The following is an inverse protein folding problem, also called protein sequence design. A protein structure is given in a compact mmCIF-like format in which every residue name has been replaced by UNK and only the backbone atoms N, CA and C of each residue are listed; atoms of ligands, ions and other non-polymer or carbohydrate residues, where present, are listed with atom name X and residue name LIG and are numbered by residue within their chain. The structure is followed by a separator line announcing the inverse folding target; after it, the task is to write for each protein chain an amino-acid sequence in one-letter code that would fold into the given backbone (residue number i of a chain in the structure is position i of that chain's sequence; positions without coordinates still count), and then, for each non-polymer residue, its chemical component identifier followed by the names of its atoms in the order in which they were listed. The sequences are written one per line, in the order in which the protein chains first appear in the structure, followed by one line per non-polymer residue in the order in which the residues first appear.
data_IF_889080887533
#
_entry.id   IF_889080887533
#
_cell.length_a   1.000
_cell.length_b   1.000
_cell.length_c   1.000
_cell.angle_alpha   90.00
_cell.angle_beta   90.00
_cell.angle_gamma   90.00
#
_symmetry.space_group_name_H-M   'P 1'
#
loop_
_entity.id
_entity.type
_entity.pdbx_description
1 polymer ?
#
# COMPACT_ATOMS: atom_id res chain seq x y z
N UNK A 1 10.83 -21.10 32.22
CA UNK A 1 11.61 -21.46 30.94
C UNK A 1 9.85 -21.78 29.66
N UNK A 2 8.55 -21.46 30.58
CA UNK A 2 7.05 -21.07 29.88
C UNK A 2 7.41 -19.96 29.02
N UNK A 3 7.74 -18.81 30.01
CA UNK A 3 7.61 -17.68 29.39
C UNK A 3 8.61 -17.42 27.54
N UNK A 4 9.18 -17.84 27.16
CA UNK A 4 10.38 -18.20 26.37
C UNK A 4 9.14 -18.30 24.86
N UNK A 5 8.40 -19.34 25.14
CA UNK A 5 7.21 -19.81 24.13
C UNK A 5 6.27 -18.71 23.77
N UNK A 6 5.79 -18.08 24.94
CA UNK A 6 4.76 -16.97 24.36
C UNK A 6 4.56 -16.07 23.14
N UNK A 7 4.08 -16.38 21.88
CA UNK A 7 3.97 -15.37 20.83
C UNK A 7 3.42 -14.15 21.42
N UNK A 8 3.73 -12.63 20.79
CA UNK A 8 3.71 -11.81 20.72
C UNK A 8 2.21 -11.50 19.54
N UNK A 9 1.30 -11.20 20.40
CA UNK A 9 -0.06 -10.92 19.68
C UNK A 9 0.18 -9.56 18.75
N UNK A 10 0.07 -10.01 17.14
CA UNK A 10 -0.23 -8.63 16.49
C UNK A 10 -1.11 -8.21 15.61
N UNK A 11 -1.81 -7.42 15.68
CA UNK A 11 -2.79 -7.25 14.33
C UNK A 11 -2.32 -6.52 13.27
N UNK A 12 -2.21 -6.37 12.33
CA UNK A 12 -1.60 -5.37 11.02
C UNK A 12 -3.31 -5.25 10.27
N UNK A 13 -3.03 -4.11 9.74
CA UNK A 13 -4.38 -3.90 8.82
C UNK A 13 -4.42 -4.54 7.34
N UNK A 14 -3.22 -4.14 6.51
CA UNK A 14 -2.88 -4.23 5.47
C UNK A 14 -2.40 -5.64 5.11
N UNK A 15 -2.70 -6.26 3.85
CA UNK A 15 -1.93 -7.70 3.33
C UNK A 15 -0.15 -7.02 3.62
N UNK A 16 0.23 -6.07 3.55
CA UNK A 16 1.33 -5.71 2.65
C UNK A 16 2.01 -5.34 4.28
N UNK A 17 1.71 -4.70 5.32
CA UNK A 17 1.47 -5.02 6.69
C UNK A 17 1.71 -6.21 7.68
N UNK A 18 0.40 -6.96 7.08
CA UNK A 18 0.88 -8.27 7.55
C UNK A 18 2.11 -9.36 7.52
N UNK A 19 2.23 -9.08 5.75
CA UNK A 19 3.80 -10.08 5.44
C UNK A 19 4.74 -9.42 6.03
N UNK A 20 5.13 -7.85 6.34
CA UNK A 20 6.17 -6.93 6.94
C UNK A 20 6.47 -7.58 8.33
N UNK A 21 5.46 -7.57 8.62
CA UNK A 21 5.25 -8.03 10.41
C UNK A 21 5.68 -9.65 10.50
N UNK A 22 5.24 -10.15 9.89
CA UNK A 22 5.55 -11.79 9.86
C UNK A 22 6.86 -11.99 9.47
N UNK A 23 7.75 -11.55 8.50
CA UNK A 23 9.08 -11.26 8.11
C UNK A 23 10.20 -10.96 9.24
N UNK A 24 9.75 -9.73 9.69
CA UNK A 24 10.51 -9.76 11.04
C UNK A 24 10.14 -10.06 12.33
N UNK A 25 9.01 -10.30 12.79
CA UNK A 25 8.83 -11.16 13.76
C UNK A 25 8.89 -12.59 14.07
N UNK A 26 9.02 -13.19 13.20
CA UNK A 26 9.30 -14.90 12.35
C UNK A 26 8.25 -15.55 13.57
N UNK A 27 8.99 -16.33 14.24
CA UNK A 27 8.14 -17.52 15.33
C UNK A 27 8.09 -16.72 16.52
N UNK A 28 8.42 -15.27 16.67
CA UNK A 28 8.06 -14.95 18.53
C UNK A 28 7.05 -14.29 17.86
N UNK A 29 6.30 -14.34 17.04
CA UNK A 29 5.03 -13.33 16.75
C UNK A 29 3.95 -14.63 16.46
N UNK A 30 2.60 -13.92 16.53
CA UNK A 30 1.39 -14.47 16.09
C UNK A 30 0.53 -13.09 15.32
N UNK A 31 0.19 -13.04 14.24
CA UNK A 31 0.02 -12.12 13.10
C UNK A 31 -1.37 -12.43 12.95
N UNK A 32 -2.29 -11.52 13.23
CA UNK A 32 -3.73 -11.46 12.27
C UNK A 32 -3.92 -10.01 11.25
N UNK A 33 -4.10 -10.31 10.53
CA UNK A 33 -4.23 -9.49 9.13
C UNK A 33 -5.73 -9.56 9.21
N UNK A 34 -6.48 -7.81 9.42
CA UNK A 34 -7.94 -7.89 9.02
C UNK A 34 -7.80 -7.59 7.58
N UNK A 35 -7.84 -7.48 6.63
CA UNK A 35 -8.24 -6.91 5.48
C UNK A 35 -7.20 -8.60 4.66
N UNK A 36 -8.16 -9.23 4.04
CA UNK A 36 -7.64 -10.18 2.98
C UNK A 36 -7.48 -10.14 1.72
N UNK A 37 -6.68 -11.12 0.70
CA UNK A 37 -6.40 -10.38 -0.59
C UNK A 37 -7.51 -9.83 -1.41
N UNK A 38 -7.62 -8.90 -1.94
CA UNK A 38 -8.63 -8.46 -2.66
C UNK A 38 -9.32 -7.06 -1.78
N UNK A 39 -8.97 -7.11 -0.96
CA UNK A 39 -9.30 -6.29 0.12
C UNK A 39 -9.07 -4.40 -0.26
N UNK A 40 -9.89 -3.75 -0.61
CA UNK A 40 -10.00 -2.13 -0.43
C UNK A 40 -9.66 -1.30 0.84
N UNK A 41 -8.11 -1.36 1.24
CA UNK A 41 -8.05 -0.52 2.70
C UNK A 41 -8.84 1.15 2.60
N UNK A 42 -9.10 1.81 1.31
CA UNK A 42 -9.84 2.73 1.85
C UNK A 42 -11.36 2.93 1.81
N UNK A 43 -11.41 1.71 1.94
CA UNK A 43 -13.03 1.23 1.66
C UNK A 43 -13.33 0.45 2.79
N UNK A 44 -12.65 0.09 3.77
CA UNK A 44 -12.34 -1.13 4.52
C UNK A 44 -12.89 -0.69 5.65
N UNK A 45 -14.17 -1.16 5.96
CA UNK A 45 -14.85 -1.27 7.63
C UNK A 45 -14.45 -1.89 8.36
N UNK A 46 -14.10 -1.71 9.70
CA UNK A 46 -13.67 -2.41 10.82
C UNK A 46 -14.77 -3.38 11.48
N UNK A 47 -15.36 -4.25 11.30
CA UNK A 47 -15.86 -5.07 12.13
C UNK A 47 -16.14 -4.83 13.90
N UNK A 48 -17.25 -5.24 14.56
CA UNK A 48 -16.98 -5.43 15.95
C UNK A 48 -15.90 -6.84 16.17
N UNK A 49 -15.62 -7.47 15.66
CA UNK A 49 -14.52 -8.36 16.39
C UNK A 49 -13.26 -7.72 15.58
N UNK A 50 -12.97 -7.31 14.57
CA UNK A 50 -11.96 -6.50 14.45
C UNK A 50 -11.34 -5.87 15.37
N UNK A 51 -12.18 -5.10 15.70
CA UNK A 51 -12.29 -3.48 17.05
C UNK A 51 -11.59 -4.77 18.63
N UNK A 52 -12.56 -5.81 18.65
CA UNK A 52 -11.95 -6.51 19.47
C UNK A 52 -10.84 -7.38 19.85
N UNK A 53 -10.48 -7.63 18.32
CA UNK A 53 -8.98 -8.33 17.99
C UNK A 53 -7.96 -6.99 18.23
N UNK A 54 -8.51 -5.98 17.96
CA UNK A 54 -7.06 -4.85 17.89
C UNK A 54 -6.91 -4.66 19.64
N UNK A 55 -8.12 -4.72 20.23
CA UNK A 55 -8.23 -4.27 21.78
C UNK A 55 -7.31 -5.26 22.64
N UNK A 56 -7.48 -6.58 22.02
CA UNK A 56 -6.81 -7.70 22.84
C UNK A 56 -5.23 -7.94 22.18
N UNK A 57 -4.83 -7.49 20.94
CA UNK A 57 -3.36 -7.41 20.78
C UNK A 57 -2.39 -6.86 21.54
N UNK A 58 -0.77 -7.12 21.69
CA UNK A 58 -0.34 -6.38 22.04
C UNK A 58 0.44 -5.44 21.42
N UNK A 59 0.42 -5.48 20.24
CA UNK A 59 0.39 -4.34 19.22
C UNK A 59 -0.18 -4.16 18.03
N UNK A 60 -0.92 -3.18 17.35
CA UNK A 60 -1.61 -3.05 16.52
C UNK A 60 -0.60 -2.08 15.19
N UNK A 61 -0.92 -2.58 14.14
CA UNK A 61 0.59 -1.63 13.03
C UNK A 61 -0.65 -1.91 11.65
N UNK A 62 -0.49 -0.45 11.75
CA UNK A 62 -1.34 0.00 10.37
C UNK A 62 -0.29 0.95 9.50
N UNK A 63 -0.85 1.35 8.32
CA UNK A 63 -0.23 2.19 7.49
C UNK A 63 -0.25 4.04 8.10
N UNK A 64 -1.17 4.05 8.19
CA UNK A 64 -1.60 5.92 8.89
C UNK A 64 -1.66 6.80 6.96
N UNK A 65 -1.16 8.02 7.28
CA UNK A 65 -1.93 8.56 6.44
C UNK A 65 -2.93 8.77 5.54
N UNK A 66 -4.17 8.25 6.23
CA UNK A 66 -5.61 8.13 6.07
C UNK A 66 -6.31 6.89 4.48
N UNK A 67 -4.73 6.04 4.99
CA UNK A 67 -4.83 4.77 4.18
C UNK A 67 -6.54 4.09 4.19
N UNK A 68 -6.16 3.07 5.62
CA UNK A 68 -7.66 2.88 6.30
C UNK A 68 -8.51 4.35 6.70
N UNK A 69 -9.06 4.47 5.66
CA UNK A 69 -9.97 5.79 5.35
C UNK A 69 -10.89 6.10 6.14
N UNK A 70 -11.37 4.60 6.90
CA UNK A 70 -12.50 4.30 7.63
C UNK A 70 -12.43 4.20 9.17
N UNK A 71 -11.17 3.52 9.80
CA UNK A 71 -10.78 3.64 10.86
C UNK A 71 -10.09 4.19 11.24
N UNK A 72 -10.38 5.71 11.57
CA UNK A 72 -9.26 6.86 12.17
C UNK A 72 -9.83 6.62 13.25
N UNK A 73 -11.05 6.72 13.59
CA UNK A 73 -11.42 6.86 15.20
C UNK A 73 -11.01 5.77 16.05
N UNK A 74 -10.97 4.67 15.35
CA UNK A 74 -10.59 3.11 16.19
C UNK A 74 -8.84 3.19 16.76
N UNK A 75 -8.09 4.01 15.77
CA UNK A 75 -6.70 3.64 15.59
C UNK A 75 -6.70 4.91 17.09
N UNK A 76 -7.23 6.43 16.56
CA UNK A 76 -7.61 7.49 18.21
C UNK A 76 -7.72 7.04 19.53
N UNK A 77 -8.91 6.00 19.57
CA UNK A 77 -9.34 5.48 20.44
C UNK A 77 -8.45 4.49 21.44
N UNK A 78 -7.55 3.71 20.06
CA UNK A 78 -6.48 2.63 20.72
C UNK A 78 -5.14 3.64 21.34
N UNK A 79 -4.69 4.73 20.92
CA UNK A 79 -3.89 5.56 21.24
C UNK A 79 -4.22 5.95 22.50
N UNK A 80 -5.44 6.75 22.38
CA UNK A 80 -5.70 7.08 23.78
C UNK A 80 -6.06 6.28 25.13
N UNK A 81 -6.39 4.31 24.52
CA UNK A 81 -6.27 3.47 26.02
C UNK A 81 -4.74 3.44 26.15
N UNK A 82 -3.59 3.42 25.51
CA UNK A 82 -2.76 3.38 25.78
C UNK A 82 -1.78 2.05 24.92
N UNK A 83 -2.48 1.83 23.84
CA UNK A 83 -2.40 0.20 23.19
C UNK A 83 -1.38 0.67 22.88
N UNK A 84 0.11 -0.13 22.41
CA UNK A 84 1.16 -0.02 21.87
C UNK A 84 0.70 -0.20 19.99
N UNK A 85 0.26 1.02 19.77
CA UNK A 85 0.39 0.85 17.83
C UNK A 85 1.90 1.49 17.45
N UNK A 86 1.95 0.89 16.12
CA UNK A 86 2.93 1.03 15.18
C UNK A 86 2.32 1.72 14.00
N UNK A 87 2.35 3.21 13.96
CA UNK A 87 2.09 3.78 12.26
C UNK A 87 3.05 3.91 11.48
N UNK A 88 3.27 3.02 10.46
CA UNK A 88 4.54 2.59 9.72
C UNK A 88 4.68 4.12 9.10
N UNK A 89 4.28 5.34 8.60
CA UNK A 89 4.19 6.07 7.74
C UNK A 89 4.85 7.12 8.36
N UNK A 90 4.96 7.58 9.87
CA UNK A 90 5.43 8.00 11.33
C UNK A 90 7.09 7.94 11.07
N UNK A 91 7.61 6.49 10.30
CA UNK A 91 8.73 6.89 9.93
C UNK A 91 9.72 7.74 8.89
N UNK A 92 8.74 7.78 7.88
CA UNK A 92 8.71 8.62 7.01
C UNK A 92 8.89 9.84 6.98
N UNK A 93 10.03 11.04 6.71
CA UNK A 93 10.01 12.32 6.67
C UNK A 93 8.62 12.86 6.00
N UNK A 94 7.71 13.76 6.37
CA UNK A 94 7.06 13.97 6.13
C UNK A 94 6.98 14.59 4.94
N UNK A 95 8.04 15.57 4.89
CA UNK A 95 8.45 16.52 3.61
C UNK A 95 8.88 15.88 2.45
N UNK A 96 8.86 14.52 2.60
CA UNK A 96 9.05 13.43 1.61
C UNK A 96 7.56 12.91 0.78
N UNK A 97 6.63 12.85 1.97
CA UNK A 97 5.47 12.38 1.60
C UNK A 97 4.77 13.13 0.41
N UNK A 98 4.10 12.73 -0.38
CA UNK A 98 3.52 13.15 -1.90
C UNK A 98 2.43 13.60 -1.62
N UNK A 99 2.25 14.94 -1.76
CA UNK A 99 0.61 15.57 -1.43
C UNK A 99 0.10 15.20 -2.95
N UNK A 100 -1.63 15.35 -2.76
CA UNK A 100 -2.90 15.23 -3.75
C UNK A 100 -3.68 16.11 -3.13
N UNK A 101 -4.48 16.68 -4.10
CA UNK A 101 -5.44 17.43 -4.33
C UNK A 101 -6.82 16.54 -3.70
N UNK A 102 -7.56 16.85 -2.90
CA UNK A 102 -9.23 16.23 -2.70
C UNK A 102 -9.65 16.77 -3.22
N UNK A 103 -10.78 16.75 -3.72
CA UNK A 103 -12.23 17.23 -4.27
C UNK A 103 -12.78 18.35 -3.39
N UNK A 104 -12.32 18.95 -1.96
CA UNK A 104 -12.99 20.24 -1.39
C UNK A 104 -11.80 21.31 -1.46
N UNK A 105 -10.79 21.02 -2.02
CA UNK A 105 -9.74 21.94 -2.43
C UNK A 105 -8.68 21.56 -0.75
N UNK A 106 -8.98 20.31 0.13
CA UNK A 106 -7.91 19.98 1.37
C UNK A 106 -6.97 19.08 0.48
N UNK A 107 -5.54 19.44 0.80
CA UNK A 107 -4.63 19.27 0.56
C UNK A 107 -4.30 17.82 1.62
N UNK A 108 -3.97 16.53 1.08
CA UNK A 108 -3.44 15.70 2.04
C UNK A 108 -2.45 14.56 1.38
N UNK A 109 -2.07 14.16 1.91
CA UNK A 109 -0.45 13.26 1.43
C UNK A 109 -1.23 11.68 1.19
N UNK A 110 -0.32 11.45 -0.17
CA UNK A 110 -0.56 10.05 -0.60
C UNK A 110 -0.18 9.22 0.27
N UNK A 111 -0.80 8.21 0.10
CA UNK A 111 -1.08 6.87 1.32
C UNK A 111 -0.34 5.84 0.94
N UNK A 112 0.32 5.49 -0.21
CA UNK A 112 0.55 4.62 -1.23
C UNK A 112 2.09 4.17 -0.98
N UNK A 113 2.76 4.45 -0.03
CA UNK A 113 4.15 4.70 0.57
C UNK A 113 5.27 2.82 0.41
N UNK A 114 4.28 2.24 0.40
CA UNK A 114 5.13 0.66 -0.01
C UNK A 114 5.61 0.56 -1.58
N UNK A 115 5.06 1.29 -2.51
CA UNK A 115 5.90 1.14 -3.61
C UNK A 115 6.88 1.75 -3.80
N UNK A 116 7.73 3.06 -2.88
CA UNK A 116 9.29 3.36 -3.04
C UNK A 116 9.69 1.85 -2.09
N UNK A 117 10.88 1.89 -2.37
CA UNK A 117 11.42 0.92 -1.48
C UNK A 117 11.97 1.18 -0.63
N UNK A 118 12.28 2.61 -1.14
CA UNK A 118 13.13 3.42 0.43
C UNK A 118 12.49 3.53 1.73
N UNK A 119 11.30 3.86 1.07
CA UNK A 119 10.02 4.07 2.46
C UNK A 119 9.58 3.08 2.83
N UNK A 120 9.65 1.85 1.90
CA UNK A 120 9.41 0.57 2.97
C UNK A 120 10.66 -0.08 3.65
N UNK A 121 11.70 0.40 3.68
CA UNK A 121 12.83 0.04 4.64
C UNK A 121 12.65 1.27 5.64
N UNK A 122 12.56 1.84 5.60
CA UNK A 122 12.04 2.94 6.89
C UNK A 122 10.44 2.07 7.50
N UNK A 123 9.68 1.75 7.10
CA UNK A 123 8.40 1.63 7.24
C UNK A 123 8.69 -0.25 8.08
N UNK A 124 9.78 -0.78 7.54
CA UNK A 124 10.52 -2.17 8.10
C UNK A 124 11.18 -1.98 9.39
N UNK A 125 11.81 -0.75 9.40
CA UNK A 125 12.79 -0.14 10.79
C UNK A 125 11.76 0.41 11.68
N UNK A 126 10.68 0.88 11.80
CA UNK A 126 9.33 1.08 12.55
C UNK A 126 8.63 0.01 12.92
N UNK A 127 8.25 -1.14 12.17
CA UNK A 127 8.01 -2.78 12.75
C UNK A 127 9.04 -3.07 13.64
N UNK A 128 10.71 -2.91 13.22
CA UNK A 128 11.73 -3.79 14.03
C UNK A 128 11.31 -3.34 15.43
N UNK A 129 11.38 -1.62 15.68
CA UNK A 129 11.62 -1.17 16.81
C UNK A 129 10.53 -1.04 17.59
N UNK A 130 9.26 -1.23 16.75
CA UNK A 130 8.09 -1.88 17.96
C UNK A 130 8.26 -2.78 18.31
N UNK A 131 8.17 -4.34 17.57
CA UNK A 131 8.06 -5.23 18.21
C UNK A 131 9.60 -5.34 19.21
N UNK A 132 10.74 -4.95 19.06
CA UNK A 132 11.86 -4.93 20.08
C UNK A 132 11.31 -4.06 21.14
N UNK A 133 10.32 -3.30 21.28
CA UNK A 133 10.31 -2.62 22.15
C UNK A 133 9.18 -3.25 23.16
N UNK A 134 8.43 -4.07 22.53
CA UNK A 134 7.05 -5.10 23.11
C UNK A 134 7.75 -6.25 23.78
N UNK A 135 8.93 -6.63 22.70
CA UNK A 135 9.25 -7.87 23.69
C UNK A 135 10.81 -7.73 23.32
N UNK A 136 11.61 -7.31 24.39
CA UNK A 136 12.79 -6.84 24.08
C UNK A 136 13.63 -8.41 24.32
N UNK A 137 13.13 -8.99 25.15
CA UNK A 137 13.67 -10.80 25.16
C UNK A 137 14.32 -11.25 23.74
N UNK A 138 13.13 -10.94 22.37
CA UNK A 138 13.67 -11.37 21.34
C UNK A 138 14.28 -10.02 20.07
N UNK A 139 14.47 -9.40 20.63
CA UNK A 139 14.94 -8.02 19.93
C UNK A 139 16.33 -8.80 18.95
N UNK A 140 17.38 -9.29 19.55
CA UNK A 140 18.28 -10.05 18.82
C UNK A 140 17.96 -10.37 17.54
N UNK A 141 16.57 -11.33 17.53
CA UNK A 141 16.38 -12.33 16.58
C UNK A 141 15.29 -11.63 15.32
N UNK A 142 14.73 -10.34 16.35
CA UNK A 142 14.02 -9.31 15.31
C UNK A 142 15.34 -8.62 14.41
N UNK A 143 16.21 -8.42 15.14
CA UNK A 143 17.41 -7.09 14.79
C UNK A 143 17.96 -8.12 13.20
N UNK A 144 18.09 -9.44 13.33
CA UNK A 144 18.65 -10.30 12.28
C UNK A 144 17.76 -10.79 10.95
N UNK A 145 16.69 -11.03 11.44
CA UNK A 145 15.42 -11.02 10.47
C UNK A 145 15.22 -9.46 9.57
N UNK A 146 15.15 -8.37 10.78
CA UNK A 146 15.23 -7.10 9.95
C UNK A 146 16.54 -6.90 8.84
N UNK A 147 17.47 -7.17 9.47
CA UNK A 147 18.77 -7.27 8.44
C UNK A 147 18.70 -8.00 7.23
N UNK A 148 18.51 -8.54 7.11
CA UNK A 148 18.30 -10.00 5.93
C UNK A 148 16.87 -9.43 5.29
N UNK A 149 15.77 -8.93 5.73
CA UNK A 149 14.70 -8.06 5.12
C UNK A 149 15.40 -7.19 4.07
N UNK A 150 16.02 -6.03 4.78
CA UNK A 150 16.55 -5.08 4.21
C UNK A 150 17.50 -5.45 2.83
N UNK A 151 18.60 -6.59 3.02
CA UNK A 151 18.97 -6.71 1.87
C UNK A 151 18.29 -7.44 1.01
N UNK A 152 16.99 -8.02 1.33
CA UNK A 152 16.18 -8.61 0.00
C UNK A 152 15.51 -7.38 -0.53
N UNK A 153 15.33 -6.09 0.11
CA UNK A 153 14.78 -4.79 -0.40
C UNK A 153 15.46 -4.11 -1.22
N UNK A 154 16.69 -4.31 -0.61
CA UNK A 154 17.81 -3.96 -1.85
C UNK A 154 17.86 -4.26 -3.36
N UNK A 155 17.68 -6.09 -2.80
CA UNK A 155 17.95 -6.54 -4.12
C UNK A 155 17.13 -5.91 -5.48
N UNK A 156 15.67 -6.03 -4.20
CA UNK A 156 14.56 -5.87 -5.10
C UNK A 156 14.54 -4.49 -6.05
N UNK A 157 14.77 -3.73 -5.31
CA UNK A 157 15.20 -1.93 -5.64
C UNK A 157 16.22 -1.86 -6.72
N UNK A 158 17.38 -2.84 -6.88
CA UNK A 158 18.10 -2.89 -7.97
C UNK A 158 17.83 -3.32 -9.27
N UNK A 159 16.70 -4.87 -8.66
CA UNK A 159 16.44 -5.43 -9.89
C UNK A 159 15.20 -4.36 -10.64
N UNK A 160 13.91 -4.09 -9.84
CA UNK A 160 13.24 -2.37 -10.31
C UNK A 160 13.81 -1.67 -11.04
N UNK A 161 14.92 -1.07 -10.66
CA UNK A 161 15.47 0.26 -11.65
C UNK A 161 16.45 -0.65 -12.80
N UNK A 162 16.73 -1.48 -12.76
CA UNK A 162 17.41 -2.52 -14.13
C UNK A 162 16.30 -2.82 -14.71
N UNK A 163 14.93 -3.37 -14.49
CA UNK A 163 13.89 -3.14 -15.81
C UNK A 163 13.77 -1.77 -15.95
N UNK A 164 13.26 -1.27 -15.05
CA UNK A 164 12.85 -0.09 -15.91
C UNK A 164 13.30 1.12 -16.75
N UNK A 165 15.01 0.59 -16.52
CA UNK A 165 16.21 1.27 -17.30
C UNK A 165 15.88 0.37 -18.91
N UNK A 166 15.43 -0.64 -18.53
CA UNK A 166 15.73 -1.40 -19.95
C UNK A 166 14.06 -1.68 -20.85
N UNK A 167 13.45 -0.22 -20.55
CA UNK A 167 11.81 -0.37 -20.45
C UNK A 167 12.14 1.61 -21.61
N UNK A 168 12.07 2.12 -22.97
CA UNK A 168 12.35 2.85 -23.15
C UNK A 168 11.69 3.94 -22.85
N UNK A 169 12.08 5.12 -22.35
CA UNK A 169 11.75 6.67 -21.78
C UNK A 169 10.26 6.74 -21.78
N UNK A 170 10.31 6.86 -23.22
CA UNK A 170 8.70 7.56 -23.86
C UNK A 170 7.34 6.37 -23.51
N UNK A 171 8.20 4.82 -23.23
CA UNK A 171 7.35 4.24 -23.08
C UNK A 171 7.43 3.50 -21.40
N UNK A 172 7.46 4.59 -20.46
CA UNK A 172 7.13 4.81 -19.00
C UNK A 172 6.32 5.23 -18.49
N UNK A 173 4.67 4.97 -19.04
CA UNK A 173 3.57 5.24 -18.75
C UNK A 173 3.14 4.69 -18.28
N UNK A 174 2.31 4.86 -17.01
CA UNK A 174 1.32 3.66 -16.80
C UNK A 174 -0.07 3.88 -16.02
N UNK A 175 -1.14 3.40 -17.05
CA UNK A 175 -2.54 3.61 -16.95
C UNK A 175 -2.95 2.34 -15.77
N UNK A 176 -3.66 2.91 -14.72
CA UNK A 176 -4.38 2.31 -13.67
C UNK A 176 -5.57 2.95 -13.07
N UNK A 177 -6.55 1.41 -12.71
CA UNK A 177 -7.91 2.16 -11.87
C UNK A 177 -7.76 3.51 -11.15
N UNK A 178 -7.04 3.48 -9.88
CA UNK A 178 -6.68 4.39 -9.58
C UNK A 178 -5.37 5.00 -9.03
N UNK A 179 -5.35 6.20 -9.03
CA UNK A 179 -3.81 6.59 -8.51
C UNK A 179 -2.83 6.14 -7.56
N UNK A 180 -2.27 4.90 -7.03
CA UNK A 180 -1.85 4.31 -6.09
C UNK A 180 -0.29 4.21 -6.65
N UNK A 181 0.53 5.18 -8.07
CA UNK A 181 1.72 4.24 -7.96
C UNK A 181 2.27 5.85 -8.06
N UNK A 182 2.12 6.77 -7.56
CA UNK A 182 2.97 8.16 -7.66
C UNK A 182 4.19 8.18 -7.20
N UNK A 183 4.65 7.16 -5.96
CA UNK A 183 5.85 6.93 -5.20
C UNK A 183 6.96 5.86 -6.40
N UNK A 184 6.48 4.95 -6.81
CA UNK A 184 6.62 4.13 -8.17
C UNK A 184 7.54 5.08 -9.07
N UNK A 185 6.22 6.10 -9.59
CA UNK A 185 6.62 7.15 -10.81
C UNK A 185 7.82 8.11 -10.15
N UNK A 186 8.16 8.45 -8.78
CA UNK A 186 8.79 8.72 -8.32
C UNK A 186 10.55 8.32 -8.41
N UNK A 187 10.05 7.63 -7.91
CA UNK A 187 11.20 6.30 -7.70
C UNK A 187 12.02 5.82 -8.65
N UNK A 188 11.17 5.36 -9.87
CA UNK A 188 11.74 4.40 -11.29
C UNK A 188 11.91 5.40 -12.41
N UNK A 189 10.79 6.97 -12.17
CA UNK A 189 11.42 7.44 -13.55
C UNK A 189 9.87 7.62 -14.37
N UNK A 190 8.86 6.93 -13.75
CA UNK A 190 7.47 6.69 -14.54
C UNK A 190 6.55 7.90 -14.52
N UNK A 191 5.64 7.77 -15.68
CA UNK A 191 4.27 9.12 -15.62
C UNK A 191 3.50 8.00 -15.24
N UNK A 192 2.73 7.95 -14.31
CA UNK A 192 1.41 7.31 -13.57
C UNK A 192 0.24 8.10 -14.05
N UNK A 193 -0.82 7.72 -14.25
CA UNK A 193 -2.58 8.47 -14.79
C UNK A 193 -3.38 6.66 -13.63
N UNK A 194 -4.08 7.22 -13.03
CA UNK A 194 -5.00 6.36 -12.43
C UNK A 194 -6.41 7.32 -12.65
N UNK A 195 -6.95 6.27 -12.94
CA UNK A 195 -9.08 6.79 -13.13
C UNK A 195 -9.80 7.22 -12.10
N UNK A 196 -9.53 6.75 -11.13
CA UNK A 196 -9.55 7.02 -9.74
C UNK A 196 -8.53 8.34 -9.41
N UNK A 197 -8.89 8.53 -8.26
CA UNK A 197 -8.17 9.37 -7.57
C UNK A 197 -7.12 8.77 -6.29
N UNK A 198 -6.05 9.39 -5.32
CA UNK A 198 -5.01 8.41 -4.35
C UNK A 198 -6.89 7.93 -3.52
N UNK A 199 -7.32 7.90 -3.29
CA UNK A 199 -8.40 7.55 -2.23
C UNK A 199 -9.57 6.89 -3.35
N UNK A 200 -9.87 5.57 -3.23
CA UNK A 200 -11.08 5.11 -4.01
C UNK A 200 -12.26 5.40 -3.35
N UNK A 201 -12.50 6.17 -2.22
CA UNK A 201 -13.70 6.01 -1.49
C UNK A 201 -14.45 7.36 -2.54
N UNK A 202 -14.24 8.24 -3.29
CA UNK A 202 -14.31 9.28 -4.32
C UNK A 202 -14.71 8.07 -5.94
N UNK A 203 -15.60 8.08 -6.43
CA UNK A 203 -15.81 7.51 -7.49
C UNK A 203 -15.43 8.39 -9.01
N UNK A 204 -14.74 7.74 -9.87
CA UNK A 204 -14.68 8.75 -11.37
C UNK A 204 -15.42 9.19 -11.93
N UNK A 205 -16.05 10.30 -12.40
CA UNK A 205 -16.60 11.25 -12.44
C UNK A 205 -16.76 10.98 -14.45
N UNK A 206 -17.55 11.32 -14.91
CA UNK A 206 -17.72 11.32 -16.58
C UNK A 206 -16.45 12.32 -17.16
N UNK A 207 -16.45 13.08 -16.84
CA UNK A 207 -14.61 13.61 -16.93
C UNK A 207 -13.60 13.50 -17.26
N UNK A 208 -13.37 12.46 -15.61
CA UNK A 208 -12.65 11.75 -15.25
C UNK A 208 -12.27 10.93 -16.80
N UNK A 209 -12.96 9.95 -16.67
CA UNK A 209 -13.03 9.12 -17.80
C UNK A 209 -12.43 9.71 -19.04
N UNK A 210 -13.29 10.71 -19.64
CA UNK A 210 -13.27 11.04 -20.63
C UNK A 210 -11.85 12.00 -21.06
N UNK A 211 -11.39 12.45 -20.00
CA UNK A 211 -9.91 13.11 -20.10
C UNK A 211 -8.75 11.66 -20.18
N UNK A 212 -9.22 10.61 -18.79
CA UNK A 212 -7.97 9.64 -19.21
C UNK A 212 -8.19 8.95 -20.83
N UNK A 213 -9.15 8.57 -21.31
CA UNK A 213 -9.59 8.22 -22.53
C UNK A 213 -8.84 8.99 -23.50
N UNK A 214 -9.21 10.40 -23.38
CA UNK A 214 -8.14 11.64 -24.21
C UNK A 214 -6.73 11.31 -24.37
N UNK A 215 -6.44 10.90 -23.22
CA UNK A 215 -4.73 10.88 -22.96
C UNK A 215 -4.23 9.69 -23.52
N UNK A 216 -4.68 8.64 -23.49
CA UNK A 216 -4.65 7.32 -23.72
C UNK A 216 -4.60 7.37 -25.69
N UNK A 217 -5.45 8.10 -26.02
CA UNK A 217 -5.28 8.10 -27.41
C UNK A 217 -4.57 9.09 -28.14
N UNK A 218 -4.66 10.05 -27.58
CA UNK A 218 -3.01 10.95 -27.85
C UNK A 218 -2.07 10.43 -27.42
N UNK A 219 -1.41 9.94 -26.35
CA UNK A 219 0.07 9.05 -26.72
C UNK A 219 0.13 7.90 -26.97
N UNK A 220 -1.19 7.32 -27.46
CA UNK A 220 -1.22 5.79 -28.03
C UNK A 220 -0.85 4.66 -27.14
N UNK A 221 -1.07 4.79 -26.35
CA UNK A 221 -0.97 4.40 -25.36
C UNK A 221 -1.31 2.42 -25.69
N UNK A 222 -0.51 1.74 -25.37
CA UNK A 222 -1.01 -0.09 -25.97
C UNK A 222 -1.22 -0.60 -24.53
N UNK A 223 -1.17 -0.51 -23.54
CA UNK A 223 -1.86 -1.34 -22.31
C UNK A 223 -2.60 -0.56 -21.50
N UNK A 224 -3.50 -1.15 -20.55
CA UNK A 224 -3.78 -0.40 -19.28
C UNK A 224 -4.18 -1.56 -18.12
N UNK A 225 -4.14 -1.22 -16.81
CA UNK A 225 -4.04 -2.34 -15.92
C UNK A 225 -5.38 -2.33 -14.96
N UNK A 226 -5.91 -3.66 -15.09
CA UNK A 226 -6.33 -3.67 -13.82
C UNK A 226 -5.91 -3.86 -12.15
N UNK A 227 -6.20 -3.95 -11.00
CA UNK A 227 -5.96 -3.72 -10.00
C UNK A 227 -6.72 -4.91 -9.04
N UNK A 228 -5.83 -5.50 -8.11
CA UNK A 228 -6.52 -6.89 -6.92
C UNK A 228 -7.27 -5.74 -6.41
N UNK A 229 -7.17 -4.98 -6.32
CA UNK A 229 -8.08 -4.62 -4.97
C UNK A 229 -9.26 -3.17 -5.50
N UNK A 230 -9.55 -3.62 -7.12
CA UNK A 230 -10.58 -2.26 -7.40
C UNK A 230 -11.27 -3.07 -8.72
N UNK A 231 -12.49 -2.47 -8.75
CA UNK A 231 -13.43 -3.48 -9.64
C UNK A 231 -13.01 -3.26 -11.09
N UNK A 232 -12.41 -4.54 -11.92
CA UNK A 232 -12.65 -4.35 -13.07
C UNK A 232 -12.94 -3.86 -14.22
N UNK A 233 -14.26 -3.53 -13.93
CA UNK A 233 -15.93 -2.78 -14.91
C UNK A 233 -14.94 -1.33 -15.08
N UNK A 234 -14.27 -0.82 -14.11
CA UNK A 234 -13.97 0.46 -14.66
C UNK A 234 -12.90 0.83 -15.70
N UNK A 235 -11.71 -0.26 -15.49
CA UNK A 235 -10.95 -0.14 -16.71
C UNK A 235 -11.31 -0.84 -18.13
N UNK A 236 -12.31 -1.56 -17.77
CA UNK A 236 -13.10 -2.27 -19.35
C UNK A 236 -13.94 -0.92 -19.84
N UNK A 237 -14.72 0.30 -19.24
CA UNK A 237 -15.22 0.84 -19.22
C UNK A 237 -14.06 1.67 -20.41
N UNK A 238 -13.15 2.63 -19.43
CA UNK A 238 -11.85 2.97 -20.56
C UNK A 238 -11.49 2.43 -21.53
N UNK A 239 -11.43 0.99 -21.36
CA UNK A 239 -11.05 0.15 -23.12
C UNK A 239 -12.38 0.75 -24.08
N UNK A 240 -13.13 0.30 -23.72
CA UNK A 240 -14.41 0.44 -24.88
C UNK A 240 -14.28 1.66 -24.99
N UNK A 241 -14.55 2.72 -24.08
CA UNK A 241 -14.07 4.08 -24.51
C UNK A 241 -13.09 4.49 -25.67
N UNK A 242 -12.07 4.03 -25.85
CA UNK A 242 -11.14 4.27 -26.25
C UNK A 242 -11.30 3.75 -27.58
N UNK A 243 -11.87 2.58 -27.64
CA UNK A 243 -12.16 2.03 -28.83
C UNK A 243 -13.13 2.21 -29.89
N UNK A 244 -14.03 3.11 -29.13
CA UNK A 244 -15.27 4.07 -30.01
C UNK A 244 -14.45 5.45 -30.73
N UNK A 245 -13.15 5.63 -30.16
CA UNK A 245 -12.47 7.04 -30.64
C UNK A 245 -11.62 6.27 -31.47
N UNK A 246 -11.49 4.93 -31.76
CA UNK A 246 -10.75 4.21 -32.94
C UNK A 246 -9.34 3.85 -32.61
N UNK A 247 -9.33 3.70 -30.84
CA UNK A 247 -8.00 3.11 -30.54
C UNK A 247 -8.18 2.06 -29.73
N UNK A 248 -7.42 0.92 -30.31
CA UNK A 248 -7.86 -0.52 -29.55
C UNK A 248 -6.58 -0.59 -27.94
N UNK A 249 -6.80 -0.14 -27.10
CA UNK A 249 -5.81 -0.29 -25.85
C UNK A 249 -6.10 -1.88 -25.41
N UNK A 250 -4.86 -2.74 -25.31
CA UNK A 250 -5.27 -3.87 -24.51
C UNK A 250 -5.23 -3.96 -22.76
N UNK A 251 -6.15 -4.24 -21.95
CA UNK A 251 -5.94 -4.69 -20.66
C UNK A 251 -4.80 -5.57 -20.56
N UNK A 252 -3.89 -5.29 -19.79
CA UNK A 252 -2.49 -6.02 -19.73
C UNK A 252 -2.82 -6.75 -18.38
N UNK A 253 -1.45 -7.35 -17.40
CA UNK A 253 -1.58 -7.89 -16.21
C UNK A 253 -2.55 -6.98 -15.22
N UNK A 254 -3.04 -7.69 -13.96
CA UNK A 254 -3.39 -7.26 -13.03
C UNK A 254 -2.03 -6.70 -11.68
N UNK A 255 -2.63 -5.65 -11.09
CA UNK A 255 -1.73 -5.15 -10.42
C UNK A 255 -1.84 -5.45 -8.95
N UNK A 256 -1.06 -5.47 -8.15
CA UNK A 256 -1.63 -5.45 -6.50
C UNK A 256 -0.88 -4.33 -6.33
N UNK A 257 -2.20 -3.54 -5.92
CA UNK A 257 -2.20 -2.17 -6.15
C UNK A 257 -2.03 -1.92 -3.96
N UNK A 258 -3.43 -2.05 -3.81
CA UNK A 258 -3.05 -1.82 -2.02
C UNK A 258 -3.81 -2.88 -1.34
N UNK A 259 -3.21 -4.57 -2.35
CA UNK A 259 -3.47 -5.58 -1.42
C UNK A 259 -2.33 -6.58 -2.30
N UNK A 260 -1.71 -7.58 -1.61
CA UNK A 260 -0.76 -8.59 -2.01
C UNK A 260 -1.73 -9.37 -3.00
N UNK A 261 -1.33 -10.74 -3.55
CA UNK A 261 -2.13 -11.80 -3.71
C UNK A 261 -1.99 -12.65 -2.69
N UNK A 262 -2.75 -14.02 -3.01
CA UNK A 262 -3.28 -15.03 -1.95
C UNK A 262 -2.02 -15.96 -1.35
N UNK A 263 -0.78 -15.93 -2.18
CA UNK A 263 0.32 -16.96 -1.93
C UNK A 263 1.72 -16.09 -1.72
#
# INVERSE_FOLDING_TARGET
AQDSQKKLNVVATTTMLTDLVKEIGGDHVSVQGLMGPGVDPHLYQASAGDVTAMSKADVVVYNGVHLEGKMGSIFDNLTKQNKATIRVSDAIDPATLLDFDEEDGVKTKDPHIWFDVANWKLAAKAVYEGLAKADPAHKEDFKKRYDAYLTKLDETDAYIKAQAESIPKESRVLVTAHDAFQYFARAYGFEVKGLQGVSTATEAGTQDVNELVQFIVDHKIKAIFVESSVPHKTIEAVQEAAKAKGWNVAIGGELYSDSLGSE
#
